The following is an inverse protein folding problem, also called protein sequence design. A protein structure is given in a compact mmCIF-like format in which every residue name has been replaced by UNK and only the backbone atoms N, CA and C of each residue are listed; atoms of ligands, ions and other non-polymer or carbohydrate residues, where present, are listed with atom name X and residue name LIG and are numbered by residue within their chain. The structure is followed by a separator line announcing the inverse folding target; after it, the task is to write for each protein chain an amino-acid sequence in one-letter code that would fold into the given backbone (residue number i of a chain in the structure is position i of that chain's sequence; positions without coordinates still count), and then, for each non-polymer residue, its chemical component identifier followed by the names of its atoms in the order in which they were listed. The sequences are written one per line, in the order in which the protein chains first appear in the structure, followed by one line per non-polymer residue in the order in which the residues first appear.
data_IF_075971327754
#
_entry.id   IF_075971327754
#
_cell.length_a   1.000
_cell.length_b   1.000
_cell.length_c   1.000
_cell.angle_alpha   90.00
_cell.angle_beta   90.00
_cell.angle_gamma   90.00
#
_symmetry.space_group_name_H-M   'P 1'
#
loop_
_entity.id
_entity.type
_entity.pdbx_description
1 polymer ?
#
# COMPACT_ATOMS: atom_id res chain seq x y z
N UNK A 1 -0.97 -13.73 -5.02
CA UNK A 1 -0.99 -13.49 -5.92
C UNK A 1 -1.02 -11.98 -6.78
N UNK A 2 -1.80 -10.85 -6.56
CA UNK A 2 -1.68 -9.78 -6.87
C UNK A 2 -0.29 -8.85 -6.01
N UNK A 3 0.39 -9.07 -4.81
CA UNK A 3 1.33 -8.23 -3.90
C UNK A 3 2.64 -8.68 -5.21
N UNK A 4 3.03 -10.42 -5.69
CA UNK A 4 3.78 -10.40 -6.28
C UNK A 4 3.91 -10.08 -7.62
N UNK A 5 2.93 -9.79 -8.21
CA UNK A 5 2.76 -8.86 -9.65
C UNK A 5 2.80 -7.18 -9.59
N UNK A 6 2.52 -6.83 -8.60
CA UNK A 6 3.23 -5.24 -8.31
C UNK A 6 4.11 -5.25 -8.06
N UNK A 7 5.20 -6.10 -7.39
CA UNK A 7 6.32 -6.09 -6.93
C UNK A 7 7.26 -6.44 -8.31
N UNK A 8 6.62 -7.27 -8.92
CA UNK A 8 7.62 -7.42 -10.63
C UNK A 8 7.04 -6.25 -11.13
N UNK A 9 5.85 -5.45 -10.84
CA UNK A 9 5.89 -4.23 -12.38
C UNK A 9 6.66 -3.07 -12.04
N UNK A 10 7.43 -3.19 -10.50
CA UNK A 10 8.18 -1.91 -10.16
C UNK A 10 9.11 -1.25 -10.53
N UNK A 11 9.60 -2.22 -11.21
CA UNK A 11 11.19 -1.81 -12.31
C UNK A 11 10.68 -1.48 -13.71
N UNK A 12 8.99 -1.49 -14.07
CA UNK A 12 8.60 -1.04 -15.30
C UNK A 12 8.03 0.88 -15.17
N UNK A 13 8.17 0.30 -13.37
CA UNK A 13 7.37 1.98 -13.21
C UNK A 13 8.50 3.16 -12.86
N UNK A 14 9.15 3.20 -14.27
CA UNK A 14 9.91 4.07 -14.18
C UNK A 14 9.16 5.81 -14.39
N UNK A 15 10.13 6.92 -14.07
CA UNK A 15 9.53 8.18 -13.83
C UNK A 15 8.96 8.58 -15.17
N UNK A 16 9.77 8.13 -16.44
CA UNK A 16 8.97 8.44 -17.99
C UNK A 16 7.56 7.78 -18.32
N UNK A 17 7.10 6.58 -17.51
CA UNK A 17 6.49 5.33 -17.69
C UNK A 17 5.24 6.24 -17.28
N UNK A 18 5.06 6.22 -15.67
CA UNK A 18 4.15 7.16 -14.77
C UNK A 18 4.06 8.46 -14.96
N UNK A 19 5.01 9.23 -15.56
CA UNK A 19 4.35 10.92 -16.11
C UNK A 19 4.36 10.73 -17.28
N UNK A 20 3.86 9.67 -17.96
CA UNK A 20 3.15 9.09 -19.43
C UNK A 20 1.89 9.23 -18.95
N UNK A 21 1.65 8.13 -18.46
CA UNK A 21 0.55 7.52 -17.83
C UNK A 21 0.09 8.04 -17.00
N UNK A 22 0.24 9.15 -16.01
CA UNK A 22 -0.39 9.57 -14.56
C UNK A 22 -2.46 10.19 -14.90
N UNK A 23 -2.22 9.99 -16.03
CA UNK A 23 -4.39 10.01 -16.24
C UNK A 23 -4.89 8.18 -16.67
N UNK A 24 -3.82 7.51 -17.08
CA UNK A 24 -4.62 6.51 -17.35
C UNK A 24 -4.64 5.00 -16.13
N UNK A 25 -4.05 5.59 -14.81
CA UNK A 25 -3.99 4.94 -14.07
C UNK A 25 -4.94 4.95 -12.84
N UNK A 26 -5.78 5.74 -13.81
CA UNK A 26 -7.26 6.36 -12.74
C UNK A 26 -8.27 4.72 -12.92
N UNK A 27 -7.76 3.78 -12.49
CA UNK A 27 -8.69 2.66 -11.88
C UNK A 27 -9.20 3.09 -11.07
N UNK A 28 -10.42 3.02 -9.59
CA UNK A 28 -10.76 3.89 -8.77
C UNK A 28 -9.91 2.97 -7.70
N UNK A 29 -8.83 3.33 -7.43
CA UNK A 29 -7.91 2.65 -6.69
C UNK A 29 -8.59 3.03 -5.05
N UNK A 30 -9.62 3.80 -5.00
CA UNK A 30 -10.51 4.25 -3.87
C UNK A 30 -11.11 2.87 -3.63
N UNK A 31 -12.01 2.23 -4.76
CA UNK A 31 -12.81 1.43 -4.52
C UNK A 31 -11.67 -0.30 -4.46
N UNK A 32 -10.44 -0.15 -5.03
CA UNK A 32 -9.46 -1.61 -5.11
C UNK A 32 -9.29 -1.72 -3.37
N UNK A 33 -8.89 0.15 -2.92
CA UNK A 33 -8.47 -0.43 -1.47
C UNK A 33 -10.01 -0.67 -0.47
N UNK A 34 -10.81 -0.01 -0.66
CA UNK A 34 -11.81 -0.50 0.00
C UNK A 34 -12.07 -2.03 -0.06
N UNK A 35 -12.11 -2.59 -1.58
CA UNK A 35 -12.72 -3.99 -1.29
C UNK A 35 -11.55 -4.88 -0.68
N UNK A 36 -10.23 -4.02 -0.28
CA UNK A 36 -9.45 -4.67 -0.41
C UNK A 36 -9.01 -4.92 1.42
N UNK A 37 -9.61 -3.80 1.84
CA UNK A 37 -10.08 -3.76 3.23
C UNK A 37 -10.89 -4.54 3.89
N UNK A 38 -11.99 -5.00 3.16
CA UNK A 38 -13.09 -5.36 3.25
C UNK A 38 -12.73 -7.38 3.43
N UNK A 39 -11.87 -7.52 2.33
CA UNK A 39 -11.59 -8.32 2.00
C UNK A 39 -10.66 -8.93 3.27
N UNK A 40 -9.78 -8.00 3.81
CA UNK A 40 -8.45 -7.82 4.85
C UNK A 40 -9.66 -8.53 5.93
N UNK A 41 -10.67 -7.76 6.33
CA UNK A 41 -11.34 -7.73 7.36
C UNK A 41 -12.08 -9.22 7.67
N UNK A 42 -12.46 -9.77 6.68
CA UNK A 42 -13.32 -10.70 6.63
C UNK A 42 -12.33 -12.20 6.57
N UNK A 43 -10.93 -11.73 6.29
CA UNK A 43 -9.72 -12.62 6.62
C UNK A 43 -9.52 -12.94 7.71
N UNK A 44 -9.46 -11.92 8.65
CA UNK A 44 -9.01 -11.34 9.91
C UNK A 44 -10.67 -12.14 10.45
N UNK A 45 -11.44 -11.92 10.54
CA UNK A 45 -12.74 -12.46 11.32
C UNK A 45 -12.72 -14.08 10.88
N UNK A 46 -12.38 -14.40 9.78
CA UNK A 46 -12.56 -15.84 9.47
C UNK A 46 -11.34 -16.54 10.56
N UNK A 47 -10.32 -16.12 10.85
CA UNK A 47 -9.19 -16.85 11.33
C UNK A 47 -9.65 -16.98 12.61
N UNK A 48 -10.04 -15.58 13.27
CA UNK A 48 -10.44 -15.28 14.75
C UNK A 48 -11.24 -16.60 15.22
N UNK A 49 -12.42 -16.96 13.94
CA UNK A 49 -13.49 -17.84 14.48
C UNK A 49 -12.58 -19.28 13.96
N UNK A 50 -11.91 -19.74 12.85
CA UNK A 50 -11.26 -20.64 12.93
C UNK A 50 -10.31 -20.95 14.18
N UNK A 51 -9.61 -20.59 14.66
CA UNK A 51 -8.44 -20.55 16.28
C UNK A 51 -9.56 -20.74 17.32
N UNK A 52 -10.58 -20.04 17.21
CA UNK A 52 -11.64 -20.59 18.31
C UNK A 52 -12.58 -21.16 18.62
N UNK A 53 -11.99 -22.55 17.69
CA UNK A 53 -13.37 -23.38 17.17
C UNK A 53 -12.83 -24.62 18.09
N UNK A 54 -13.79 -25.36 18.69
CA UNK A 54 -13.57 -26.65 19.30
C UNK A 54 -12.76 -27.71 18.57
N UNK A 55 -13.33 -27.71 17.27
CA UNK A 55 -12.29 -28.97 16.63
C UNK A 55 -10.88 -28.18 16.10
N UNK A 56 -9.97 -28.97 15.81
CA UNK A 56 -8.41 -28.82 15.92
C UNK A 56 -8.60 -28.38 14.05
N UNK A 57 -8.68 -26.99 13.79
CA UNK A 57 -8.02 -26.78 12.64
C UNK A 57 -7.49 -27.02 11.55
N UNK A 58 -7.82 -27.48 10.57
CA UNK A 58 -6.25 -27.98 9.34
C UNK A 58 -5.32 -27.57 9.37
N UNK A 59 -3.98 -28.42 9.62
CA UNK A 59 -3.14 -27.49 9.58
C UNK A 59 -2.27 -26.66 8.24
N UNK A 60 -3.14 -27.08 6.76
CA UNK A 60 -3.34 -26.25 5.55
C UNK A 60 -4.07 -25.07 5.72
N UNK A 61 -5.44 -25.33 6.20
CA UNK A 61 -6.11 -23.76 6.85
C UNK A 61 -5.57 -22.46 7.56
N UNK A 62 -5.14 -23.57 8.69
CA UNK A 62 -4.47 -22.33 9.01
C UNK A 62 -2.99 -21.76 8.49
N UNK A 63 -2.13 -22.42 7.88
CA UNK A 63 -1.12 -22.07 7.04
C UNK A 63 -1.77 -20.82 6.11
N UNK A 64 -3.11 -21.41 5.41
CA UNK A 64 -3.42 -20.01 4.11
C UNK A 64 -3.90 -18.55 5.29
N UNK A 65 -4.67 -19.21 6.20
CA UNK A 65 -5.43 -17.78 7.44
C UNK A 65 -4.35 -16.75 7.62
N UNK A 66 -3.18 -17.48 7.91
CA UNK A 66 -1.98 -16.90 8.48
C UNK A 66 -0.88 -16.36 7.35
N UNK A 67 -0.75 -17.20 6.29
CA UNK A 67 0.29 -16.35 5.34
C UNK A 67 -0.92 -15.07 4.51
N UNK A 68 -2.30 -14.91 4.62
CA UNK A 68 -3.03 -14.41 3.93
C UNK A 68 -3.20 -12.57 4.88
N UNK A 69 -2.71 -12.67 5.84
CA UNK A 69 -2.37 -11.57 6.92
C UNK A 69 -1.21 -10.56 6.25
N UNK A 70 -0.11 -10.91 6.32
CA UNK A 70 1.18 -10.32 5.77
C UNK A 70 0.94 -10.16 4.33
N UNK A 71 0.22 -10.91 3.64
CA UNK A 71 0.30 -10.84 2.23
C UNK A 71 -0.82 -9.76 1.88
N UNK A 72 -2.18 -9.51 2.50
CA UNK A 72 -2.92 -8.36 2.90
C UNK A 72 -2.56 -6.96 3.22
N UNK A 73 -1.86 -7.40 4.16
CA UNK A 73 -0.98 -5.99 4.49
C UNK A 73 -0.24 -5.46 3.41
N UNK A 74 0.58 -6.58 2.84
CA UNK A 74 1.78 -5.53 1.69
C UNK A 74 1.12 -4.72 0.65
N UNK A 75 -0.36 -6.25 0.34
CA UNK A 75 -1.02 -5.53 -0.76
C UNK A 75 -2.00 -4.03 0.02
N UNK A 76 -2.21 -3.61 0.51
CA UNK A 76 -2.83 -2.29 0.64
C UNK A 76 -1.61 -1.12 0.42
N UNK A 77 -0.33 -1.40 1.15
CA UNK A 77 1.11 -1.06 0.95
C UNK A 77 1.04 -0.67 -0.71
N UNK A 78 0.94 -2.14 -1.30
CA UNK A 78 1.34 -1.74 -2.47
C UNK A 78 0.38 -1.26 -3.27
N UNK A 79 -0.65 -0.50 -3.49
CA UNK A 79 -1.81 -0.24 -3.62
C UNK A 79 -1.81 0.84 -3.22
N UNK A 80 -1.60 1.92 -1.89
CA UNK A 80 -1.10 3.16 -1.93
C UNK A 80 0.02 3.64 -2.43
N UNK A 81 1.38 2.78 -2.90
CA UNK A 81 2.22 2.98 -3.90
C UNK A 81 1.87 3.99 -4.82
N UNK A 82 0.93 2.92 -5.46
CA UNK A 82 0.81 2.90 -6.70
C UNK A 82 -0.56 4.71 -6.82
N UNK A 83 -1.31 4.56 -5.86
CA UNK A 83 -1.98 6.05 -5.80
C UNK A 83 -0.76 7.16 -5.41
N UNK A 84 0.02 6.97 -4.58
CA UNK A 84 0.91 8.32 -4.48
C UNK A 84 1.79 8.43 -5.73
N UNK A 85 2.20 7.63 -6.23
CA UNK A 85 2.69 7.87 -7.84
C UNK A 85 1.85 8.59 -8.50
N UNK A 86 0.47 8.22 -8.94
CA UNK A 86 -0.77 8.64 -9.31
C UNK A 86 -1.28 10.21 -9.01
N UNK A 87 -1.43 10.56 -7.91
CA UNK A 87 -1.39 11.81 -7.15
C UNK A 87 -0.23 12.66 -7.37
N UNK A 88 1.02 12.23 -7.60
CA UNK A 88 2.02 12.63 -7.35
C UNK A 88 2.30 12.84 -9.05
N UNK A 89 2.23 12.84 -9.86
CA UNK A 89 2.52 12.65 -11.52
C UNK A 89 1.02 13.02 -11.71
N UNK A 90 0.17 13.28 -11.40
CA UNK A 90 -1.11 14.00 -11.74
C UNK A 90 -0.88 15.24 -12.54
N UNK A 91 -1.21 15.45 -13.55
CA UNK A 91 0.06 16.86 -14.18
C UNK A 91 -1.83 17.92 -13.65
N UNK A 92 -0.52 19.43 -13.53
CA UNK A 92 -1.37 20.67 -13.65
C UNK A 92 -1.66 21.36 -14.77
N UNK A 93 -3.28 21.17 -14.71
CA UNK A 93 -3.46 21.94 -16.61
C UNK A 93 -2.87 22.92 -17.21
N UNK A 94 -2.30 23.39 -16.66
CA UNK A 94 -1.15 24.55 -16.96
C UNK A 94 0.27 24.51 -18.06
N UNK A 95 0.35 23.05 -18.76
CA UNK A 95 1.22 23.12 -19.58
C UNK A 95 0.99 23.59 -20.59
N UNK A 96 1.15 24.85 -21.02
CA UNK A 96 0.80 25.37 -22.17
C UNK A 96 0.81 24.60 -23.82
N UNK A 97 -0.10 24.66 -24.33
CA UNK A 97 -0.52 23.63 -25.68
C UNK A 97 0.78 23.88 -26.60
N UNK A 98 1.94 24.85 -26.60
CA UNK A 98 2.79 25.12 -27.06
C UNK A 98 4.29 24.69 -26.57
N UNK A 99 4.57 23.99 -25.39
CA UNK A 99 5.62 23.76 -24.62
C UNK A 99 6.21 22.25 -25.27
N UNK A 100 6.88 22.51 -26.29
CA UNK A 100 7.77 21.22 -26.45
C UNK A 100 8.93 21.44 -25.62
N UNK A 101 8.28 20.81 -23.72
CA UNK A 101 8.84 20.67 -23.00
C UNK A 101 9.54 19.48 -23.05
N UNK A 102 10.28 18.72 -22.67
CA UNK A 102 10.82 17.55 -22.83
C UNK A 102 10.50 16.46 -21.88
N UNK A 103 9.93 17.60 -20.57
CA UNK A 103 9.45 16.82 -19.56
C UNK A 103 8.49 17.21 -18.28
N UNK A 104 7.20 16.40 -18.68
CA UNK A 104 5.73 17.16 -17.85
C UNK A 104 6.88 17.16 -16.33
N UNK A 105 6.38 18.27 -15.86
CA UNK A 105 6.32 18.83 -14.39
C UNK A 105 5.19 18.37 -13.41
N UNK A 106 5.10 17.05 -12.29
CA UNK A 106 4.58 17.03 -11.62
C UNK A 106 3.87 17.66 -10.72
N UNK A 107 2.61 17.03 -9.97
CA UNK A 107 1.87 18.33 -8.87
C UNK A 107 3.08 18.04 -7.75
N UNK A 108 3.31 16.78 -7.40
CA UNK A 108 4.42 16.49 -6.49
C UNK A 108 3.28 16.31 -5.19
N UNK A 109 4.34 16.61 -3.97
CA UNK A 109 3.69 16.75 -2.89
C UNK A 109 4.35 15.98 -2.23
N UNK A 110 5.28 14.53 -2.47
CA UNK A 110 6.55 14.38 -1.81
C UNK A 110 7.73 14.98 -2.38
N UNK A 111 8.41 14.41 -1.57
CA UNK A 111 9.88 15.04 -1.91
C UNK A 111 10.70 13.90 -1.28
N UNK A 112 11.63 13.12 -1.99
CA UNK A 112 12.29 12.26 -1.61
C UNK A 112 13.93 12.86 -1.80
N UNK A 113 14.83 12.02 -0.36
CA UNK A 113 16.45 13.09 -0.62
C UNK A 113 17.04 12.25 -1.99
N UNK A 114 17.58 13.01 -2.75
CA UNK A 114 18.69 12.85 -3.32
C UNK A 114 18.15 12.44 -5.09
N UNK A 115 16.48 12.73 -5.08
CA UNK A 115 15.83 11.94 -6.15
C UNK A 115 14.46 12.90 -6.53
N UNK A 116 14.80 13.71 -7.72
CA UNK A 116 14.03 15.11 -8.93
C UNK A 116 12.51 14.19 -8.78
N UNK A 117 13.44 13.07 -9.81
CA UNK A 117 12.02 12.23 -10.48
C UNK A 117 11.88 11.14 -9.54
N UNK A 118 11.25 10.70 -8.75
CA UNK A 118 10.29 9.31 -8.52
C UNK A 118 10.27 8.34 -9.07
N UNK A 119 10.25 6.99 -9.32
CA UNK A 119 9.74 5.72 -9.23
C UNK A 119 9.43 4.89 -8.94
N UNK A 120 8.44 3.73 -9.12
CA UNK A 120 7.46 2.81 -8.74
C UNK A 120 8.35 2.62 -6.92
N UNK A 121 9.80 2.34 -7.10
CA UNK A 121 10.23 1.93 -6.08
C UNK A 121 10.49 2.84 -4.89
N UNK A 122 10.48 4.12 -4.93
CA UNK A 122 10.31 5.68 -4.14
C UNK A 122 9.34 5.33 -3.41
N UNK A 123 8.08 5.59 -4.35
CA UNK A 123 6.95 5.35 -3.73
C UNK A 123 6.00 3.89 -3.02
N UNK A 124 7.02 3.17 -2.89
CA UNK A 124 6.51 1.56 -2.70
C UNK A 124 7.70 1.62 -1.05
N UNK A 125 8.97 2.42 -0.97
CA UNK A 125 9.35 2.45 -0.29
C UNK A 125 9.21 3.47 0.83
N UNK A 126 8.58 4.40 0.80
CA UNK A 126 7.72 5.58 1.32
C UNK A 126 6.14 4.85 1.69
N UNK A 127 5.38 4.35 0.98
CA UNK A 127 4.45 3.44 1.41
C UNK A 127 4.87 2.53 2.67
N UNK A 128 5.63 1.92 2.08
CA UNK A 128 6.11 0.20 2.91
C UNK A 128 6.49 1.38 4.83
N UNK A 129 6.82 2.20 4.19
CA UNK A 129 7.59 2.89 5.59
C UNK A 129 6.77 3.70 6.34
N UNK A 130 5.44 4.09 5.80
CA UNK A 130 4.10 4.76 6.24
C UNK A 130 3.56 3.43 7.04
N UNK A 131 2.99 2.33 6.65
CA UNK A 131 2.63 0.72 6.83
C UNK A 131 3.21 0.23 7.90
N UNK A 132 4.72 -0.13 7.93
CA UNK A 132 4.99 -0.23 9.05
C UNK A 132 5.25 0.31 10.23
N UNK A 133 4.56 1.88 10.42
CA UNK A 133 4.37 2.77 11.23
C UNK A 133 5.85 3.12 11.54
N UNK A 134 6.39 3.25 10.64
CA UNK A 134 8.02 3.79 10.59
C UNK A 134 7.88 5.40 10.28
N UNK A 135 7.85 6.33 11.16
CA UNK A 135 7.74 7.47 10.21
C UNK A 135 9.90 7.96 9.73
N UNK A 136 10.51 6.78 10.19
CA UNK A 136 11.84 7.08 8.92
C UNK A 136 12.50 6.90 8.13
N UNK A 137 11.26 7.88 7.36
CA UNK A 137 11.23 7.49 5.79
C UNK A 137 12.10 8.90 5.38
N UNK A 138 13.68 8.78 4.64
CA UNK A 138 14.01 10.52 4.33
C UNK A 138 12.97 10.98 3.16
N UNK A 139 11.39 10.97 3.31
CA UNK A 139 10.60 11.60 2.27
C UNK A 139 9.78 12.62 2.48
N UNK A 140 9.87 13.55 2.60
CA UNK A 140 9.11 15.16 3.17
C UNK A 140 7.60 15.02 2.53
N UNK A 141 6.55 15.19 3.11
CA UNK A 141 5.18 15.44 2.68
C UNK A 141 5.18 16.91 2.49
N UNK A 142 5.29 17.33 1.44
CA UNK A 142 5.25 19.64 0.83
C UNK A 142 3.61 19.22 0.73
N UNK A 143 2.75 18.88 0.16
CA UNK A 143 1.80 19.44 0.15
C UNK A 143 0.00 18.96 0.72
N UNK A 144 -0.79 19.63 1.13
CA UNK A 144 -1.69 19.86 2.16
C UNK A 144 -2.76 18.21 1.58
N UNK A 145 -2.80 17.94 0.12
CA UNK A 145 -3.39 17.04 -0.49
C UNK A 145 -2.99 15.86 -0.33
N UNK A 146 -1.55 15.89 -0.20
CA UNK A 146 -0.59 14.42 -0.01
C UNK A 146 -0.95 14.02 1.57
N UNK A 147 -0.86 15.09 2.62
CA UNK A 147 -0.97 14.70 3.97
C UNK A 147 -2.28 14.34 4.25
N UNK A 148 -3.44 14.79 3.51
CA UNK A 148 -4.72 14.12 4.14
C UNK A 148 -4.60 12.48 3.52
N UNK A 149 -4.29 11.94 2.26
CA UNK A 149 -3.63 10.65 1.69
C UNK A 149 -2.78 10.43 2.76
N UNK A 150 -1.72 10.33 2.93
CA UNK A 150 -0.91 10.06 3.72
C UNK A 150 -1.36 9.82 5.29
N UNK A 151 -2.68 10.52 5.80
CA UNK A 151 -3.20 10.48 7.11
C UNK A 151 -3.79 8.98 7.21
N UNK A 152 -4.99 9.14 6.21
CA UNK A 152 -5.65 8.36 6.25
C UNK A 152 -5.17 7.06 6.19
N UNK A 153 -4.10 6.75 5.30
CA UNK A 153 -3.02 5.82 5.23
C UNK A 153 -2.37 5.12 6.82
N UNK A 154 -2.03 5.96 7.03
CA UNK A 154 -1.27 6.06 8.27
C UNK A 154 -2.28 5.57 9.69
N UNK A 155 -3.68 5.69 9.32
CA UNK A 155 -4.77 5.58 10.57
C UNK A 155 -5.07 3.84 10.12
N UNK A 156 -5.18 3.43 8.71
CA UNK A 156 -5.37 2.56 8.39
C UNK A 156 -4.32 1.20 8.37
N UNK A 157 -3.05 1.55 8.48
CA UNK A 157 -2.32 1.00 8.74
C UNK A 157 -1.76 0.79 10.29
N UNK A 158 -2.00 1.99 11.53
CA UNK A 158 -1.56 1.24 12.74
C UNK A 158 -2.79 0.27 13.16
N UNK A 159 -3.98 0.50 12.50
CA UNK A 159 -5.33 -0.77 12.97
C UNK A 159 -5.07 -2.39 12.62
N UNK A 160 -4.18 -2.31 11.10
CA UNK A 160 -3.91 -3.53 10.82
C UNK A 160 -2.81 -3.65 11.27
N UNK A 161 -1.99 -3.07 11.74
CA UNK A 161 -1.01 -4.35 13.08
C UNK A 161 -1.14 -4.03 13.81
N UNK A 162 -2.22 -3.61 14.10
CA UNK A 162 -2.59 -4.07 15.66
C UNK A 162 -3.48 -5.66 15.62
N UNK A 163 -4.11 -6.01 14.34
CA UNK A 163 -4.67 -6.52 14.33
C UNK A 163 -3.84 -8.03 14.16
N UNK A 164 -2.79 -7.65 13.07
CA UNK A 164 -0.69 -8.81 13.19
C UNK A 164 -0.95 -9.19 14.21
N UNK A 165 -0.65 -8.18 15.60
CA UNK A 165 -0.40 -8.25 16.55
C UNK A 165 -1.11 -9.70 17.44
N UNK A 166 -2.45 -8.96 17.41
CA UNK A 166 -3.68 -9.80 18.02
C UNK A 166 -4.09 -11.49 17.62
N UNK A 167 -4.22 -11.57 16.13
CA UNK A 167 -3.65 -12.59 15.43
C UNK A 167 -2.12 -13.38 15.87
N UNK A 168 -1.55 -13.06 15.80
CA UNK A 168 0.14 -13.73 16.45
C UNK A 168 0.00 -14.13 17.75
N UNK A 169 -0.66 -13.24 18.89
CA UNK A 169 -0.91 -13.71 20.13
C UNK A 169 -1.65 -14.95 20.11
N UNK A 170 -3.10 -14.57 19.21
CA UNK A 170 -4.37 -15.31 19.54
C UNK A 170 -3.38 -17.34 19.19
N UNK A 171 -2.80 -17.06 17.85
CA UNK A 171 -2.10 -18.35 17.68
C UNK A 171 -1.23 -18.86 18.77
N UNK A 172 -0.37 -17.92 19.16
CA UNK A 172 0.63 -18.41 19.92
C UNK A 172 0.18 -19.29 21.31
N UNK A 173 -1.06 -18.22 21.95
CA UNK A 173 -2.09 -19.33 22.88
C UNK A 173 -2.62 -20.19 22.70
N UNK A 174 -3.19 -20.31 21.35
CA UNK A 174 -3.62 -21.69 20.96
C UNK A 174 -2.68 -22.58 20.94
N UNK A 175 -1.18 -22.66 19.92
CA UNK A 175 -0.86 -23.37 19.83
C UNK A 175 0.50 -24.44 21.45
N UNK A 176 0.25 -23.29 22.46
CA UNK A 176 0.64 -23.39 23.50
C UNK A 176 -0.43 -23.82 24.50
N UNK A 177 -1.47 -24.02 24.27
CA UNK A 177 -2.07 -24.86 25.46
C UNK A 177 -2.73 -26.17 24.67
N UNK A 178 -2.26 -26.49 23.67
CA UNK A 178 -2.70 -27.64 23.54
C UNK A 178 -1.07 -28.59 23.90
#
# INVERSE_FOLDING_TARGET
AYTVIVVAQMPLLTDRYLSKNARATDQPVLVIFGVTLIVVAVAIISLFQLINRERSAHPVELTFALLSIPLGWFTIHAMTALHYAHVYWLNDEETDPGSKAKQRKPVGGLVFAGKERPDGWDFLYFSTTVGMTSQTSDTAVSTTQMRRIVLLHSIVSFFFNTVIVAAAVNLAVSLGSR
#
